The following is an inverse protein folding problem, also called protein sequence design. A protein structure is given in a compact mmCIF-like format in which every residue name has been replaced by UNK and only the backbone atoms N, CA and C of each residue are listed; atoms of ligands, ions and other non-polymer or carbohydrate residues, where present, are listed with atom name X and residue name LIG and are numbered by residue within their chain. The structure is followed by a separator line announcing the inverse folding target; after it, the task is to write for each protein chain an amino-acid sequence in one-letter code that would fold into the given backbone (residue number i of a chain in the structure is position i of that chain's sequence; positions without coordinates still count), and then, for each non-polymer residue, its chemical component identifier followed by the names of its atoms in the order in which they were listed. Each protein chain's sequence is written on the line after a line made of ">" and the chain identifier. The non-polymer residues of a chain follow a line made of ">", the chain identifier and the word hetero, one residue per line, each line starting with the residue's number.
data_IF_669949797837
#
_entry.id   IF_669949797837
#
_cell.length_a   1.000
_cell.length_b   1.000
_cell.length_c   1.000
_cell.angle_alpha   90.00
_cell.angle_beta   90.00
_cell.angle_gamma   90.00
#
_symmetry.space_group_name_H-M   'P 1'
#
loop_
_entity.id
_entity.type
_entity.pdbx_description
1 polymer ?
#
# COMPACT_ATOMS: atom_id res chain seq x y z
N UNK A 1 -3.81 -23.76 3.83
CA UNK A 1 -3.68 -22.21 4.85
C UNK A 1 -3.07 -21.24 4.18
N UNK A 2 -3.94 -19.77 4.21
CA UNK A 2 -3.68 -19.07 3.48
C UNK A 2 -2.50 -18.05 4.30
N UNK A 3 -1.39 -17.40 3.74
CA UNK A 3 -0.03 -16.65 4.35
C UNK A 3 -0.62 -15.23 4.69
N UNK A 4 -0.61 -14.51 5.62
CA UNK A 4 -1.23 -13.51 6.14
C UNK A 4 0.10 -12.56 6.65
N UNK A 5 0.42 -11.45 6.68
CA UNK A 5 1.07 -10.32 6.84
C UNK A 5 0.32 -9.05 7.80
N UNK A 6 0.32 -8.85 9.20
CA UNK A 6 0.09 -7.55 9.85
C UNK A 6 1.16 -6.69 10.60
N UNK A 7 1.32 -5.94 10.80
CA UNK A 7 2.18 -4.67 10.77
C UNK A 7 1.40 -3.78 11.62
N UNK A 8 1.68 -2.94 13.16
CA UNK A 8 0.98 -1.91 13.38
C UNK A 8 1.91 -0.67 12.86
N UNK A 9 1.09 0.54 12.19
CA UNK A 9 1.59 1.73 12.38
C UNK A 9 0.91 2.54 13.21
N UNK A 10 1.90 3.15 14.23
CA UNK A 10 1.00 4.04 14.92
C UNK A 10 0.96 5.29 14.61
N UNK A 11 1.15 5.99 13.40
CA UNK A 11 0.88 7.08 12.67
C UNK A 11 0.62 7.19 11.17
N UNK A 12 0.13 8.42 10.40
CA UNK A 12 0.49 8.34 9.53
C UNK A 12 1.68 9.18 9.02
N UNK A 13 2.86 8.94 9.92
CA UNK A 13 3.80 9.77 9.40
C UNK A 13 4.56 9.05 8.32
N UNK A 14 5.01 10.07 7.35
CA UNK A 14 5.65 8.89 6.66
C UNK A 14 6.75 8.13 6.49
N UNK A 15 7.69 8.37 7.62
CA UNK A 15 8.47 7.52 8.20
C UNK A 15 8.20 6.31 8.68
N UNK A 16 7.23 6.17 10.03
CA UNK A 16 6.34 5.37 10.28
C UNK A 16 6.06 4.47 9.93
N UNK A 17 5.35 4.86 8.43
CA UNK A 17 4.35 4.30 7.11
C UNK A 17 5.63 3.57 6.64
N UNK A 18 6.91 3.94 6.13
CA UNK A 18 7.44 3.30 5.18
C UNK A 18 8.21 2.44 6.20
N UNK A 19 8.52 2.55 7.38
CA UNK A 19 9.28 1.54 8.37
C UNK A 19 8.29 0.10 8.82
N UNK A 20 6.68 0.55 8.13
CA UNK A 20 6.02 -0.61 8.61
C UNK A 20 5.43 -1.38 7.63
N UNK A 21 4.99 -0.67 6.25
CA UNK A 21 5.21 -1.28 4.65
C UNK A 21 6.42 -2.41 4.51
N UNK A 22 7.96 -1.72 4.87
CA UNK A 22 9.47 -2.03 4.82
C UNK A 22 9.18 -3.79 5.50
N UNK A 23 8.55 -3.80 7.05
CA UNK A 23 8.44 -4.75 8.04
C UNK A 23 7.43 -5.89 7.20
N UNK A 24 6.42 -5.09 6.97
CA UNK A 24 5.30 -6.25 6.46
C UNK A 24 5.94 -7.19 4.90
N UNK A 25 6.54 -6.30 4.44
CA UNK A 25 6.83 -7.39 2.96
C UNK A 25 7.84 -8.13 3.18
N UNK A 26 8.85 -7.71 4.08
CA UNK A 26 9.54 -9.10 4.68
C UNK A 26 9.41 -9.99 4.91
N UNK A 27 8.82 -10.26 5.94
CA UNK A 27 7.37 -11.42 6.54
C UNK A 27 6.66 -12.04 5.05
N UNK A 28 6.59 -11.23 3.78
CA UNK A 28 6.03 -12.23 2.58
C UNK A 28 7.23 -12.28 1.35
N UNK A 29 8.73 -12.07 1.75
CA UNK A 29 9.38 -12.45 0.95
C UNK A 29 10.23 -11.00 0.61
N UNK A 30 10.29 -10.04 1.14
CA UNK A 30 10.71 -8.72 0.17
C UNK A 30 10.02 -8.01 -1.17
N UNK A 31 10.10 -6.89 -1.56
CA UNK A 31 9.71 -6.62 -2.32
C UNK A 31 10.56 -6.96 -3.63
N UNK A 32 11.76 -7.36 -3.52
CA UNK A 32 12.79 -8.46 -4.62
C UNK A 32 12.09 -9.62 -5.02
N UNK A 33 11.03 -10.28 -4.26
CA UNK A 33 10.53 -11.46 -4.56
C UNK A 33 9.08 -11.06 -5.58
N UNK A 34 8.58 -9.89 -5.34
CA UNK A 34 7.49 -9.27 -6.64
C UNK A 34 8.12 -8.82 -8.12
N UNK A 35 9.24 -8.09 -7.68
CA UNK A 35 9.65 -6.77 -8.84
C UNK A 35 11.27 -7.31 -8.56
N UNK A 36 11.11 -7.12 -9.65
CA UNK A 36 13.16 -7.46 -10.14
C UNK A 36 13.36 -5.91 -11.08
N UNK A 37 15.13 -5.85 -11.08
CA UNK A 37 15.47 -5.18 -11.77
C UNK A 37 15.11 -5.19 -13.22
N UNK A 38 14.82 -3.71 -13.99
CA UNK A 38 14.18 -3.45 -15.20
C UNK A 38 12.68 -4.25 -15.32
N UNK A 39 12.31 -4.86 -14.36
CA UNK A 39 10.63 -4.79 -14.72
C UNK A 39 9.77 -3.84 -14.95
N UNK A 40 8.65 -3.70 -15.75
CA UNK A 40 7.40 -2.74 -16.13
C UNK A 40 6.68 -2.99 -15.48
N UNK A 41 6.36 -1.80 -14.51
CA UNK A 41 5.31 -2.07 -13.37
C UNK A 41 4.29 -0.83 -13.40
N UNK A 42 3.32 -1.30 -13.44
CA UNK A 42 2.23 -0.61 -13.55
C UNK A 42 1.98 -0.07 -12.46
N UNK A 43 2.28 1.11 -12.57
CA UNK A 43 1.11 2.01 -10.61
C UNK A 43 0.03 2.12 -11.43
N UNK A 44 -0.79 1.59 -10.37
CA UNK A 44 -2.67 1.98 -10.50
C UNK A 44 -2.35 3.12 -9.33
N UNK A 45 -2.44 4.33 -9.10
CA UNK A 45 -2.24 5.40 -8.72
C UNK A 45 -3.56 5.67 -7.59
N UNK A 46 -4.90 4.86 -8.48
CA UNK A 46 -6.33 5.24 -8.47
C UNK A 46 -6.39 6.50 -8.17
N UNK A 47 -6.03 7.24 -8.85
CA UNK A 47 -6.99 8.69 -9.29
C UNK A 47 -8.20 8.81 -8.88
N UNK A 48 -8.37 9.63 -7.77
CA UNK A 48 -9.64 9.94 -7.52
C UNK A 48 -9.93 11.30 -8.00
N UNK A 49 -11.39 11.68 -8.52
CA UNK A 49 -11.77 13.19 -9.24
C UNK A 49 -12.24 13.50 -7.86
N UNK A 50 -11.98 15.14 -7.73
CA UNK A 50 -12.30 16.12 -7.06
C UNK A 50 -14.32 16.31 -7.14
N UNK A 51 -15.27 15.60 -7.13
CA UNK A 51 -16.34 15.74 -7.10
C UNK A 51 -16.72 15.64 -6.18
N UNK A 52 -18.57 15.88 -6.21
CA UNK A 52 -19.27 16.38 -5.24
C UNK A 52 -19.40 15.28 -4.19
N UNK A 53 -19.33 14.90 -3.00
CA UNK A 53 -19.61 14.10 -2.36
C UNK A 53 -20.57 13.12 -1.95
N UNK A 54 -21.81 13.76 -2.63
CA UNK A 54 -22.50 12.45 -2.85
C UNK A 54 -22.56 11.55 -4.13
N UNK A 55 -21.45 11.48 -4.98
CA UNK A 55 -20.98 10.85 -6.21
C UNK A 55 -20.00 9.46 -5.73
N UNK A 56 -19.54 9.90 -3.91
CA UNK A 56 -18.84 8.67 -3.36
C UNK A 56 -17.90 7.86 -3.84
N UNK A 57 -16.57 8.93 -4.57
CA UNK A 57 -15.84 8.55 -5.35
C UNK A 57 -14.57 8.34 -4.08
N UNK A 58 -14.47 8.69 -2.91
CA UNK A 58 -13.85 8.21 -1.46
C UNK A 58 -14.53 6.96 -1.07
N UNK A 59 -14.21 6.23 -0.09
CA UNK A 59 -15.15 6.15 1.52
C UNK A 59 -15.86 6.84 1.98
N UNK A 60 -17.09 7.01 2.19
CA UNK A 60 -17.68 7.66 2.57
C UNK A 60 -17.58 7.40 3.95
N UNK A 61 -17.71 8.19 5.37
CA UNK A 61 -17.83 7.94 6.73
C UNK A 61 -19.67 7.47 6.93
#
# INVERSE_FOLDING_TARGET
>A
MTKVAVVKSDSYDTQIVEQAITELLAHLGGMSKYIQPGARVLVKPNMLEGVDEGKCVTTHP
#
